data_IF_133184824801
#
_entry.id   IF_133184824801
#
_cell.length_a   1.000
_cell.length_b   1.000
_cell.length_c   1.000
_cell.angle_alpha   90.00
_cell.angle_beta   90.00
_cell.angle_gamma   90.00
#
_symmetry.space_group_name_H-M   'P 1'
#
loop_
_entity.id
_entity.type
_entity.pdbx_description
1 polymer ?
#
# COMPACT_ATOMS: atom_id res chain seq x y z
N UNK A 1 13.08 5.97 10.78
CA UNK A 1 14.51 6.30 11.10
C UNK A 1 15.28 6.97 9.98
N UNK A 2 15.65 5.89 8.98
CA UNK A 2 15.76 6.03 7.72
C UNK A 2 14.97 7.05 6.87
N UNK A 3 14.04 7.65 6.57
CA UNK A 3 13.45 8.12 6.14
C UNK A 3 13.24 9.95 6.64
N UNK A 4 14.18 9.80 8.04
CA UNK A 4 14.33 11.17 8.88
C UNK A 4 15.50 11.38 8.66
N UNK A 5 16.83 10.69 8.01
CA UNK A 5 17.98 10.51 7.76
C UNK A 5 17.92 10.94 6.41
N UNK A 6 17.16 10.33 5.41
CA UNK A 6 17.08 10.49 3.63
C UNK A 6 16.05 11.26 3.52
N UNK A 7 15.13 12.47 3.92
CA UNK A 7 14.22 12.87 3.50
C UNK A 7 14.09 13.56 2.19
N UNK A 8 13.14 12.92 1.44
CA UNK A 8 12.63 13.58 0.15
C UNK A 8 12.70 14.65 -0.20
N UNK A 9 11.89 15.83 0.59
CA UNK A 9 11.45 16.94 0.67
C UNK A 9 11.22 17.21 2.36
N UNK A 10 11.48 18.58 2.56
CA UNK A 10 11.01 19.26 3.83
C UNK A 10 9.86 20.22 3.74
N UNK A 11 8.82 20.42 3.95
CA UNK A 11 7.57 20.99 4.12
C UNK A 11 7.05 21.34 5.10
N UNK A 12 6.83 22.37 5.72
CA UNK A 12 6.38 23.38 6.98
C UNK A 12 5.75 24.48 6.59
N UNK A 13 4.60 23.61 7.44
CA UNK A 13 3.38 25.23 7.69
C UNK A 13 3.57 26.47 8.65
N UNK A 14 3.36 27.46 8.41
CA UNK A 14 3.32 28.32 9.54
C UNK A 14 2.41 29.28 8.86
N UNK A 15 2.30 30.35 10.42
CA UNK A 15 0.89 31.57 9.18
C UNK A 15 1.93 32.46 8.75
N UNK A 16 1.39 32.84 7.36
CA UNK A 16 1.80 33.50 6.79
C UNK A 16 2.05 34.72 6.61
N UNK A 17 0.91 35.22 7.38
CA UNK A 17 1.04 37.08 7.94
C UNK A 17 1.69 37.20 8.84
N UNK A 18 2.34 35.90 9.84
CA UNK A 18 3.17 36.49 10.68
C UNK A 18 4.82 35.96 10.38
N UNK A 19 5.40 37.35 10.30
CA UNK A 19 7.32 36.71 10.13
C UNK A 19 7.67 36.11 11.20
N UNK A 20 7.59 36.35 12.64
CA UNK A 20 8.34 35.71 13.83
C UNK A 20 8.27 33.87 13.20
N UNK A 21 6.65 33.51 13.05
CA UNK A 21 6.31 32.38 12.59
C UNK A 21 7.35 31.58 11.58
N UNK A 22 7.45 32.37 9.94
CA UNK A 22 7.90 32.07 8.85
C UNK A 22 9.66 32.19 9.02
N UNK A 23 10.02 32.84 10.10
CA UNK A 23 11.09 32.61 10.58
C UNK A 23 11.76 31.65 11.02
N UNK A 24 10.60 31.30 12.08
CA UNK A 24 11.05 29.70 13.39
C UNK A 24 10.74 28.83 11.99
N UNK A 25 9.80 28.64 11.48
CA UNK A 25 9.49 27.69 10.20
C UNK A 25 10.85 27.32 9.21
N UNK A 26 11.58 28.36 8.85
CA UNK A 26 12.90 28.24 7.93
C UNK A 26 13.81 27.78 8.71
N UNK A 27 14.01 28.18 10.17
CA UNK A 27 15.16 27.88 11.35
C UNK A 27 14.94 26.17 11.40
N UNK A 28 13.63 25.90 11.79
CA UNK A 28 13.30 24.43 12.15
C UNK A 28 13.51 23.76 10.80
N UNK A 29 12.97 23.86 9.64
CA UNK A 29 13.56 23.45 7.86
C UNK A 29 15.56 22.64 8.19
N UNK A 30 15.76 24.35 8.22
CA UNK A 30 17.42 24.24 8.39
C UNK A 30 17.59 22.97 9.50
N UNK A 31 17.38 23.20 10.37
CA UNK A 31 17.98 21.92 11.52
C UNK A 31 17.80 20.81 11.12
N UNK A 32 16.17 20.30 10.28
CA UNK A 32 16.18 18.92 9.45
C UNK A 32 16.54 18.71 8.51
N UNK A 33 17.63 19.51 7.53
CA UNK A 33 18.60 19.74 6.92
C UNK A 33 19.55 19.38 7.46
N UNK A 34 20.13 20.30 8.30
CA UNK A 34 21.80 19.93 9.12
C UNK A 34 21.63 18.23 9.45
N UNK A 35 20.55 17.67 10.24
CA UNK A 35 20.40 16.70 10.68
C UNK A 35 20.40 15.66 9.88
N UNK A 36 20.24 15.89 8.55
CA UNK A 36 19.97 14.69 7.42
C UNK A 36 21.45 14.06 7.34
N UNK A 37 21.50 13.11 5.93
CA UNK A 37 22.65 12.57 5.89
C UNK A 37 23.63 13.12 5.13
N UNK A 38 24.77 13.58 4.62
CA UNK A 38 25.13 14.51 4.20
C UNK A 38 25.20 14.31 2.65
N UNK A 39 25.36 12.91 2.82
CA UNK A 39 25.39 12.62 1.17
C UNK A 39 24.00 13.34 0.16
N UNK A 40 22.43 13.28 0.89
CA UNK A 40 21.65 14.24 0.60
C UNK A 40 21.83 15.78 0.07
N UNK A 41 22.89 16.03 0.56
CA UNK A 41 23.18 17.32 0.31
C UNK A 41 23.49 17.90 -1.54
N UNK A 42 24.49 16.68 -1.70
CA UNK A 42 24.83 16.34 -3.11
C UNK A 42 23.87 15.62 -4.24
N UNK A 43 22.53 15.52 -3.61
CA UNK A 43 21.80 14.84 -4.65
C UNK A 43 20.95 15.94 -5.55
N UNK A 44 21.14 15.60 -6.92
CA UNK A 44 20.62 16.07 -7.72
C UNK A 44 18.59 16.00 -8.17
N UNK A 45 18.27 17.19 -7.70
CA UNK A 45 16.67 17.38 -7.76
C UNK A 45 16.61 17.18 -9.36
N UNK A 46 14.62 17.15 -9.62
CA UNK A 46 14.57 16.85 -10.99
C UNK A 46 14.90 18.43 -11.98
N UNK A 47 14.60 19.32 -10.94
CA UNK A 47 14.56 20.64 -11.94
C UNK A 47 16.14 21.38 -11.84
N UNK A 48 17.16 20.11 -11.63
CA UNK A 48 18.72 20.50 -11.50
C UNK A 48 19.01 21.09 -10.51
N UNK A 49 18.56 21.56 -9.35
CA UNK A 49 19.09 21.87 -7.90
C UNK A 49 19.48 20.73 -7.73
N UNK A 50 20.27 20.80 -6.15
CA UNK A 50 21.55 20.24 -5.74
C UNK A 50 20.56 20.46 -4.23
N UNK A 51 20.72 19.14 -3.58
CA UNK A 51 20.39 19.12 -1.62
C UNK A 51 18.62 18.63 -1.63
N UNK A 52 18.58 19.26 -0.95
CA UNK A 52 16.70 18.60 0.18
C UNK A 52 16.11 19.86 -0.23
N UNK A 53 15.09 19.58 -1.21
CA UNK A 53 14.03 20.69 -1.70
C UNK A 53 12.91 21.02 -0.09
N UNK A 54 13.09 22.05 0.38
CA UNK A 54 12.79 22.75 1.43
C UNK A 54 11.49 23.57 0.86
N UNK A 55 10.39 23.81 1.40
CA UNK A 55 9.25 24.54 1.21
C UNK A 55 8.66 25.22 2.48
N UNK A 56 8.58 26.41 2.61
CA UNK A 56 7.79 26.99 3.81
C UNK A 56 6.23 27.43 3.31
N UNK A 57 4.97 27.33 3.99
CA UNK A 57 3.80 27.53 3.49
C UNK A 57 2.89 27.46 4.12
N UNK A 58 1.36 28.08 4.16
CA UNK A 58 0.25 28.13 5.26
C UNK A 58 0.46 27.12 6.00
N UNK A 59 -0.23 26.92 6.94
CA UNK A 59 -0.56 25.63 7.59
C UNK A 59 -1.75 24.64 7.15
N UNK A 60 -2.56 25.06 6.13
CA UNK A 60 -3.60 24.52 5.65
C UNK A 60 -3.22 24.03 4.11
N UNK A 61 -2.12 24.96 3.67
CA UNK A 61 -1.22 24.22 2.08
C UNK A 61 -0.72 23.32 2.63
N UNK A 62 0.26 22.90 3.69
CA UNK A 62 1.38 22.00 4.42
C UNK A 62 0.38 20.79 4.62
N UNK A 63 -0.97 21.20 4.81
CA UNK A 63 -1.99 20.08 5.57
C UNK A 63 -2.13 18.97 4.13
N UNK A 64 -2.77 20.27 3.02
CA UNK A 64 -3.01 19.74 1.87
C UNK A 64 -2.11 18.88 0.81
N UNK A 65 -0.59 19.70 1.07
CA UNK A 65 0.20 19.02 0.10
C UNK A 65 0.12 17.15 0.63
N UNK A 66 0.29 16.97 1.72
CA UNK A 66 0.39 16.15 2.52
C UNK A 66 -0.89 15.09 1.83
N UNK A 67 -1.93 15.36 1.96
CA UNK A 67 -3.40 15.19 1.38
C UNK A 67 -3.32 14.60 0.22
N UNK A 68 -3.04 15.71 -0.47
CA UNK A 68 -3.17 15.04 -1.89
C UNK A 68 -1.72 14.45 -2.32
N UNK A 69 -0.57 14.38 -2.17
CA UNK A 69 0.48 13.33 -2.39
C UNK A 69 0.09 12.10 -1.87
N UNK A 70 -0.55 11.91 -0.39
CA UNK A 70 -0.94 10.32 -0.52
C UNK A 70 -2.05 10.08 -1.35
N UNK A 71 -2.54 10.87 -1.61
CA UNK A 71 -3.92 10.16 -2.38
C UNK A 71 -3.73 10.11 -3.95
N UNK A 72 -2.47 11.03 -4.57
CA UNK A 72 -1.80 10.45 -5.58
C UNK A 72 -1.48 9.04 -5.62
N UNK A 73 -0.47 8.83 -4.70
CA UNK A 73 0.49 7.69 -4.51
C UNK A 73 -0.87 6.81 -3.98
N UNK A 74 -1.92 6.63 -3.67
CA UNK A 74 -3.35 5.90 -3.85
C UNK A 74 -3.86 5.66 -4.96
N UNK A 75 -3.77 6.81 -5.73
CA UNK A 75 -4.34 6.70 -7.29
C UNK A 75 -3.81 5.56 -8.37
N UNK A 76 -1.83 5.73 -7.96
CA UNK A 76 -1.34 4.84 -8.80
C UNK A 76 -1.13 3.73 -8.14
N UNK A 77 -1.54 3.18 -7.03
CA UNK A 77 -2.24 1.89 -6.60
C UNK A 77 -3.19 1.36 -7.36
N UNK A 78 -4.16 1.76 -7.35
CA UNK A 78 -5.65 1.82 -7.76
C UNK A 78 -5.37 1.79 -9.45
N UNK A 79 -4.80 2.55 -10.01
CA UNK A 79 -4.56 2.22 -11.35
C UNK A 79 -4.07 1.20 -11.89
N UNK A 80 -2.30 0.95 -11.08
CA UNK A 80 -1.61 -0.21 -11.69
C UNK A 80 -2.83 -1.40 -11.06
N UNK A 81 -3.19 -1.59 -9.85
CA UNK A 81 -4.57 -2.86 -9.91
C UNK A 81 -6.09 -2.60 -10.33
N UNK A 82 -6.51 -1.54 -10.95
CA UNK A 82 -7.92 -2.01 -12.26
C UNK A 82 -6.80 -2.92 -13.36
N UNK A 83 -5.46 -2.42 -13.76
CA UNK A 83 -5.08 -2.42 -14.97
C UNK A 83 -4.49 -4.50 -14.55
N UNK A 84 -3.93 -4.42 -13.45
CA UNK A 84 -4.05 -5.96 -13.19
C UNK A 84 -5.01 -6.69 -13.45
N UNK A 85 -6.31 -6.41 -12.71
CA UNK A 85 -7.37 -6.86 -12.92
C UNK A 85 -8.08 -6.85 -14.26
N UNK A 86 -8.28 -5.81 -14.86
CA UNK A 86 -8.12 -5.92 -16.86
C UNK A 86 -7.57 -7.10 -17.47
N UNK A 87 -6.31 -7.13 -17.00
CA UNK A 87 -5.38 -8.58 -17.62
C UNK A 87 -5.75 -9.27 -16.96
N UNK A 88 -5.77 -9.80 -15.96
CA UNK A 88 -6.26 -11.13 -14.97
C UNK A 88 -7.08 -11.99 -15.60
N UNK A 89 -8.41 -10.69 -16.00
CA UNK A 89 -9.67 -11.13 -15.89
C UNK A 89 -9.68 -11.43 -17.89
N UNK A 90 -8.44 -11.10 -18.79
CA UNK A 90 -8.65 -11.87 -19.92
C UNK A 90 -7.52 -12.74 -20.57
N UNK A 91 -6.81 -13.01 -19.08
CA UNK A 91 -5.70 -14.09 -18.98
C UNK A 91 -4.52 -13.50 -20.16
N UNK A 92 -4.62 -11.61 -19.98
CA UNK A 92 -3.66 -11.59 -20.51
C UNK A 92 -2.12 -11.28 -19.46
N UNK A 93 -0.80 -10.83 -20.14
CA UNK A 93 0.56 -10.85 -19.07
C UNK A 93 0.32 -9.41 -19.19
N UNK A 94 -0.09 -9.67 -17.29
CA UNK A 94 0.13 -8.39 -16.73
C UNK A 94 1.12 -7.30 -16.50
N UNK A 95 2.21 -8.69 -16.43
CA UNK A 95 3.90 -8.13 -16.32
C UNK A 95 4.44 -7.01 -17.18
N UNK A 96 4.15 -7.77 -18.58
CA UNK A 96 4.40 -6.97 -19.79
C UNK A 96 3.70 -6.07 -20.29
N UNK A 97 2.58 -5.71 -19.85
CA UNK A 97 1.74 -4.43 -19.88
C UNK A 97 1.92 -3.08 -19.24
N UNK A 98 1.97 -3.77 -17.40
CA UNK A 98 3.29 -2.80 -16.74
C UNK A 98 4.60 -2.41 -17.01
N UNK A 99 5.15 -3.11 -17.59
CA UNK A 99 6.58 -2.76 -17.99
C UNK A 99 5.95 -2.12 -18.92
N UNK A 100 5.95 -2.23 -20.53
CA UNK A 100 5.70 -1.03 -21.38
C UNK A 100 4.65 -0.10 -21.16
N UNK A 101 3.79 -0.24 -20.14
CA UNK A 101 3.30 1.25 -19.66
C UNK A 101 4.35 2.39 -19.24
N UNK A 102 5.23 1.73 -18.64
CA UNK A 102 6.18 2.25 -17.31
C UNK A 102 7.48 2.89 -17.93
N UNK A 103 7.62 1.97 -19.06
CA UNK A 103 8.25 2.62 -20.23
C UNK A 103 8.47 4.13 -20.49
N UNK A 104 7.33 4.65 -20.68
CA UNK A 104 6.89 6.07 -20.74
C UNK A 104 7.45 6.86 -19.08
N UNK A 105 8.40 7.96 -19.54
CA UNK A 105 9.21 8.67 -18.51
C UNK A 105 8.32 9.37 -17.71
N UNK A 106 7.12 9.89 -18.47
CA UNK A 106 6.05 10.64 -17.84
C UNK A 106 5.40 9.74 -16.33
N UNK A 107 5.27 8.25 -16.85
CA UNK A 107 4.46 7.29 -15.87
C UNK A 107 5.42 6.86 -14.63
N UNK A 108 6.76 6.36 -15.33
CA UNK A 108 7.75 5.44 -14.33
C UNK A 108 7.17 4.58 -13.99
N UNK A 109 7.94 4.29 -13.08
CA UNK A 109 8.03 2.35 -12.32
C UNK A 109 7.19 3.07 -10.98
N UNK A 110 7.40 3.77 -10.06
CA UNK A 110 6.89 4.09 -9.13
C UNK A 110 5.54 3.68 -8.72
N UNK A 111 5.03 3.09 -7.53
CA UNK A 111 3.79 2.35 -7.01
C UNK A 111 3.34 1.78 -8.38
N UNK A 112 4.04 0.77 -8.79
CA UNK A 112 3.18 -0.41 -10.10
C UNK A 112 3.15 -1.40 -10.10
N UNK A 113 3.65 -2.18 -8.79
CA UNK A 113 3.11 -3.48 -8.26
C UNK A 113 1.98 -3.31 -8.04
N UNK A 114 1.20 -4.66 -8.33
CA UNK A 114 -0.15 -4.81 -8.16
C UNK A 114 0.07 -5.28 -6.58
N UNK A 115 -1.12 -5.23 -6.14
CA UNK A 115 -1.64 -5.55 -4.94
C UNK A 115 -2.89 -5.95 -4.67
N UNK A 116 -2.87 -6.41 -3.68
CA UNK A 116 -4.80 -6.64 -2.94
C UNK A 116 -5.59 -5.37 -2.74
N UNK A 117 -4.72 -4.02 -2.31
CA UNK A 117 -5.02 -2.76 -2.20
C UNK A 117 -4.13 -2.09 -1.75
N UNK A 118 -4.36 -0.56 -1.81
CA UNK A 118 -3.66 0.28 -1.50
C UNK A 118 -4.02 -0.15 0.51
N UNK A 119 -3.20 -0.26 1.06
CA UNK A 119 -3.08 -0.64 2.87
C UNK A 119 -2.06 0.62 3.63
N UNK A 120 -1.82 -0.21 4.53
CA UNK A 120 -1.19 0.57 5.70
C UNK A 120 -2.14 1.50 6.62
N UNK A 121 -1.59 2.66 7.33
CA UNK A 121 -2.22 3.43 8.45
C UNK A 121 -1.89 4.75 7.17
N UNK A 122 -1.53 5.27 6.37
CA UNK A 122 -1.33 6.84 6.24
C UNK A 122 -2.41 6.93 4.76
N UNK A 123 -2.06 5.87 3.67
CA UNK A 123 -2.91 6.22 2.19
C UNK A 123 -4.38 5.93 2.69
N UNK A 124 -4.97 4.77 3.30
CA UNK A 124 -6.35 4.80 3.67
C UNK A 124 -7.19 5.68 4.39
N UNK A 125 -6.48 6.16 5.25
CA UNK A 125 -7.03 6.99 6.12
C UNK A 125 -6.82 8.96 5.17
N UNK A 126 -6.23 8.72 4.79
CA UNK A 126 -5.23 10.88 4.24
C UNK A 126 -6.45 10.89 3.17
N UNK A 127 -6.52 9.15 1.95
CA UNK A 127 -7.70 9.10 0.95
C UNK A 127 -9.67 9.68 1.41
N UNK A 128 -9.77 9.32 2.75
CA UNK A 128 -10.66 9.19 3.34
C UNK A 128 -11.36 10.97 3.79
N UNK A 129 -10.18 11.29 4.53
CA UNK A 129 -9.94 12.44 5.06
C UNK A 129 -9.81 13.69 3.65
N UNK A 130 -9.59 13.37 2.71
CA UNK A 130 -9.38 13.95 1.72
C UNK A 130 -10.89 14.33 1.13
N UNK A 131 -11.45 13.02 0.53
CA UNK A 131 -12.65 12.89 0.50
C UNK A 131 -13.53 13.68 1.09
N UNK A 132 -13.74 13.36 2.67
CA UNK A 132 -14.59 13.91 3.41
C UNK A 132 -14.31 15.34 3.52
N UNK A 133 -13.51 16.13 3.16
CA UNK A 133 -12.94 17.59 2.72
C UNK A 133 -13.71 18.14 1.41
N UNK A 134 -14.34 16.88 0.74
CA UNK A 134 -14.59 17.51 -0.58
C UNK A 134 -15.92 18.24 -0.52
N UNK A 135 -16.89 17.61 0.61
CA UNK A 135 -18.32 17.75 0.78
C UNK A 135 -18.96 18.59 0.54
N UNK A 136 -18.15 19.71 -0.35
CA UNK A 136 -19.03 20.97 -0.72
C UNK A 136 -18.66 21.50 -2.16
N UNK A 137 -17.63 20.65 -2.35
CA UNK A 137 -16.67 20.96 -3.63
C UNK A 137 -16.67 20.09 -4.81
N UNK A 138 -16.80 20.06 -5.90
CA UNK A 138 -16.86 19.40 -7.05
C UNK A 138 -15.97 18.14 -6.89
N UNK A 139 -16.12 17.35 -6.99
CA UNK A 139 -14.73 15.97 -7.99
C UNK A 139 -15.82 14.47 -8.07
N UNK A 140 -14.77 13.92 -8.87
CA UNK A 140 -15.45 12.78 -9.07
C UNK A 140 -14.40 11.52 -8.60
N UNK A 141 -12.91 12.27 -9.34
CA UNK A 141 -11.76 11.34 -9.00
C UNK A 141 -11.31 10.92 -7.56
N UNK A 142 -11.41 11.59 -6.56
CA UNK A 142 -11.23 11.52 -5.30
C UNK A 142 -12.03 10.35 -4.74
N UNK A 143 -13.36 10.56 -4.84
CA UNK A 143 -14.29 9.23 -4.70
C UNK A 143 -14.02 8.10 -5.27
N UNK A 144 -13.91 7.84 -6.90
CA UNK A 144 -12.90 7.27 -7.46
C UNK A 144 -11.91 6.19 -6.66
N UNK A 145 -11.06 6.82 -6.46
CA UNK A 145 -9.73 6.41 -5.67
C UNK A 145 -10.04 5.05 -4.62
N UNK A 146 -11.26 6.31 -3.88
CA UNK A 146 -11.55 5.23 -2.41
C UNK A 146 -12.08 3.77 -3.00
N UNK A 147 -13.33 3.82 -3.93
CA UNK A 147 -14.21 3.35 -4.20
C UNK A 147 -13.26 1.75 -4.87
N UNK A 148 -12.53 1.94 -5.81
CA UNK A 148 -11.31 1.45 -6.94
C UNK A 148 -10.46 0.81 -5.46
N UNK A 149 -9.83 1.31 -4.40
CA UNK A 149 -9.79 0.08 -3.27
C UNK A 149 -10.53 -0.66 -2.64
N UNK A 150 -11.74 -0.70 -2.77
CA UNK A 150 -13.01 -1.38 -2.27
C UNK A 150 -13.06 -2.72 -3.19
N UNK A 151 -13.90 -2.25 -4.61
CA UNK A 151 -14.03 -2.81 -5.58
C UNK A 151 -12.52 -3.77 -5.95
N UNK A 152 -11.24 -3.51 -5.67
CA UNK A 152 -10.37 -4.65 -5.91
C UNK A 152 -10.18 -5.58 -4.91
N UNK A 153 -10.24 -5.36 -3.33
CA UNK A 153 -10.16 -5.95 -2.53
C UNK A 153 -11.71 -7.90 -2.73
N UNK A 154 -12.58 -6.92 -3.24
CA UNK A 154 -13.85 -8.04 -3.18
C UNK A 154 -12.96 -8.58 -4.67
N UNK A 155 -12.63 -8.22 -6.11
CA UNK A 155 -12.55 -8.67 -7.02
C UNK A 155 -11.30 -9.78 -6.35
N UNK A 156 -10.32 -9.73 -5.62
CA UNK A 156 -9.13 -10.63 -5.49
C UNK A 156 -10.04 -11.62 -4.47
N UNK A 157 -10.79 -11.06 -3.88
CA UNK A 157 -11.81 -12.22 -2.56
C UNK A 157 -12.44 -13.31 -3.53
N UNK A 158 -13.12 -12.52 -4.72
CA UNK A 158 -13.76 -13.44 -5.98
C UNK A 158 -12.91 -14.23 -6.56
N UNK A 159 -11.76 -14.43 -6.72
CA UNK A 159 -11.01 -14.84 -7.59
C UNK A 159 -10.90 -15.95 -7.08
N UNK A 160 -10.41 -15.75 -5.31
CA UNK A 160 -9.80 -17.02 -4.38
C UNK A 160 -10.31 -17.84 -3.98
N UNK A 161 -11.62 -17.40 -3.89
CA UNK A 161 -12.99 -17.74 -3.39
C UNK A 161 -13.12 -18.86 -4.92
N UNK A 162 -12.85 -18.61 -6.30
CA UNK A 162 -13.29 -19.43 -7.33
C UNK A 162 -11.76 -20.39 -7.28
N UNK A 163 -10.90 -20.67 -7.15
CA UNK A 163 -9.76 -21.28 -7.09
C UNK A 163 -10.35 -22.83 -6.26
N UNK A 164 -10.83 -22.36 -4.85
CA UNK A 164 -11.53 -23.22 -4.23
C UNK A 164 -12.91 -23.89 -4.44
N UNK A 165 -13.61 -23.18 -5.23
CA UNK A 165 -14.80 -23.60 -5.37
C UNK A 165 -15.43 -25.29 -5.79
N UNK A 166 -14.38 -25.95 -5.47
CA UNK A 166 -14.64 -27.42 -6.33
C UNK A 166 -14.15 -28.17 -5.20
N UNK A 167 -13.52 -27.62 -4.12
CA UNK A 167 -12.82 -28.26 -2.78
C UNK A 167 -14.09 -28.44 -1.78
N UNK A 168 -13.82 -29.62 -1.25
CA UNK A 168 -15.10 -29.81 0.09
C UNK A 168 -14.49 -29.41 0.81
N UNK A 169 -15.20 -28.73 1.54
CA UNK A 169 -14.70 -27.86 2.99
C UNK A 169 -13.18 -27.16 3.08
N UNK A 170 -12.97 -26.00 2.20
CA UNK A 170 -11.75 -25.24 1.68
C UNK A 170 -11.73 -24.63 2.88
N UNK A 171 -10.55 -24.41 2.96
CA UNK A 171 -9.90 -23.19 4.00
C UNK A 171 -8.40 -22.41 3.45
N UNK A 172 -9.07 -21.25 3.41
CA UNK A 172 -8.21 -20.34 2.71
C UNK A 172 -6.89 -19.82 3.86
N UNK A 173 -5.83 -20.21 3.17
CA UNK A 173 -4.26 -19.95 3.77
C UNK A 173 -4.00 -17.94 3.85
N UNK A 174 -3.90 -17.48 4.71
CA UNK A 174 -3.41 -16.17 4.80
C UNK A 174 -2.16 -16.10 5.10
N UNK A 175 -0.88 -15.84 4.04
CA UNK A 175 0.34 -15.65 4.47
C UNK A 175 0.72 -14.37 4.97
N UNK A 176 0.65 -14.00 5.58
CA UNK A 176 1.00 -12.83 6.73
C UNK A 176 0.29 -11.89 6.84
N UNK A 177 -0.09 -10.93 8.06
CA UNK A 177 -1.29 -10.04 7.57
C UNK A 177 -0.37 -8.29 7.22
N UNK A 178 0.98 -8.34 7.07
CA UNK A 178 1.57 -7.00 6.57
C UNK A 178 1.48 -6.89 5.67
N UNK A 179 1.36 -5.99 5.18
CA UNK A 179 1.42 -4.95 3.79
C UNK A 179 2.69 -4.78 3.35
N UNK A 180 4.09 -5.01 4.03
CA UNK A 180 5.32 -4.68 3.74
C UNK A 180 6.47 -5.54 4.33
N UNK A 181 6.73 -5.95 3.54
CA UNK A 181 8.00 -7.43 4.12
C UNK A 181 9.14 -6.61 5.15
N UNK A 182 9.13 -7.38 6.51
CA UNK A 182 9.77 -6.82 7.66
C UNK A 182 8.48 -5.93 8.64
N UNK A 183 7.49 -5.64 8.34
CA UNK A 183 6.65 -4.81 8.92
C UNK A 183 5.88 -5.46 9.92
N UNK A 184 5.75 -4.84 11.17
CA UNK A 184 5.10 -5.59 12.24
C UNK A 184 3.26 -4.50 12.63
N UNK A 185 3.22 -3.76 11.94
CA UNK A 185 2.03 -3.19 11.34
C UNK A 185 0.79 -3.53 10.17
N UNK A 186 -0.04 -4.54 11.06
CA UNK A 186 -1.01 -5.12 10.14
C UNK A 186 -2.45 -4.25 10.60
N UNK A 187 -2.58 -3.63 11.40
CA UNK A 187 -3.53 -2.74 11.68
C UNK A 187 -4.62 -2.29 10.24
N UNK A 188 -4.21 -2.26 9.44
CA UNK A 188 -5.36 -1.45 8.52
C UNK A 188 -4.71 -2.53 7.06
N UNK A 189 -3.96 -3.56 6.69
CA UNK A 189 -3.89 -4.25 5.65
C UNK A 189 -5.01 -4.20 4.83
N UNK A 190 -4.96 -4.31 3.85
CA UNK A 190 -6.19 -4.69 2.78
C UNK A 190 -6.68 -5.80 2.67
N UNK A 191 -5.50 -6.91 3.31
CA UNK A 191 -5.59 -8.42 3.65
C UNK A 191 -6.84 -8.56 4.71
N UNK A 192 -7.29 -7.43 5.36
CA UNK A 192 -8.19 -7.83 6.24
C UNK A 192 -9.75 -7.66 6.13
N UNK A 193 -9.74 -6.78 5.15
CA UNK A 193 -10.94 -6.68 3.92
C UNK A 193 -10.81 -7.66 3.11
N UNK A 194 -9.99 -8.45 2.26
CA UNK A 194 -10.13 -9.95 2.03
C UNK A 194 -10.95 -10.90 2.79
N UNK A 195 -10.12 -10.96 4.26
CA UNK A 195 -9.94 -11.86 5.18
C UNK A 195 -11.54 -12.09 5.60
N UNK A 196 -12.58 -10.66 5.65
CA UNK A 196 -13.72 -10.36 5.74
C UNK A 196 -14.82 -11.37 4.42
N UNK A 197 -14.24 -11.03 3.48
CA UNK A 197 -15.25 -11.39 1.99
C UNK A 197 -15.26 -13.06 2.28
N UNK A 198 -14.00 -13.44 2.95
CA UNK A 198 -14.18 -15.71 2.91
C UNK A 198 -14.79 -15.87 3.86
N UNK A 199 -14.81 -15.11 5.06
CA UNK A 199 -15.79 -15.36 6.96
C UNK A 199 -17.12 -15.20 6.05
N UNK A 200 -17.97 -14.31 5.41
CA UNK A 200 -18.95 -14.13 4.98
C UNK A 200 -19.84 -15.08 3.95
N UNK A 201 -18.80 -15.71 3.16
CA UNK A 201 -19.04 -17.00 2.43
C UNK A 201 -19.05 -17.91 3.34
N UNK A 202 -19.01 -18.01 5.01
CA UNK A 202 -18.76 -19.19 5.23
C UNK A 202 -17.49 -20.33 5.06
N UNK A 203 -16.62 -19.38 4.49
CA UNK A 203 -14.98 -20.59 4.45
C UNK A 203 -13.87 -19.93 5.38
N UNK A 204 -13.85 -20.86 6.51
CA UNK A 204 -12.99 -20.90 7.24
C UNK A 204 -11.33 -20.44 6.58
N UNK A 205 -10.98 -19.40 8.06
CA UNK A 205 -9.51 -18.54 7.91
C UNK A 205 -8.35 -19.11 8.40
N UNK A 206 -7.84 -19.65 8.33
CA UNK A 206 -6.01 -20.24 8.85
C UNK A 206 -5.04 -19.30 8.33
N UNK A 207 -4.47 -18.37 9.60
CA UNK A 207 -3.12 -17.52 9.50
C UNK A 207 -2.34 -17.81 9.97
N UNK A 208 -1.13 -17.33 9.05
CA UNK A 208 0.39 -17.65 9.56
C UNK A 208 1.34 -16.51 9.87
N UNK A 209 1.37 -15.96 11.15
CA UNK A 209 1.88 -14.67 11.58
C UNK A 209 3.04 -14.98 12.34
N UNK A 210 3.63 -15.17 12.18
CA UNK A 210 5.32 -15.09 12.84
C UNK A 210 5.20 -14.17 14.31
N UNK A 211 5.09 -13.32 13.67
CA UNK A 211 5.03 -11.96 14.57
C UNK A 211 3.83 -11.65 15.73
N UNK A 212 2.58 -12.22 15.56
CA UNK A 212 1.52 -12.30 16.30
C UNK A 212 1.49 -13.65 17.37
N UNK A 213 1.72 -13.07 18.35
CA UNK A 213 1.26 -13.69 19.84
C UNK A 213 0.24 -14.72 20.18
N UNK A 214 -1.08 -14.02 19.66
CA UNK A 214 -2.20 -14.52 19.98
C UNK A 214 -2.28 -15.74 18.92
N UNK A 215 -3.01 -16.96 19.78
CA UNK A 215 -3.69 -18.04 18.65
C UNK A 215 -4.97 -17.58 17.59
N UNK A 216 -5.67 -16.53 18.12
CA UNK A 216 -6.63 -16.08 17.25
C UNK A 216 -6.27 -14.48 16.86
N UNK A 217 -6.92 -14.35 15.68
CA UNK A 217 -6.83 -13.01 15.21
C UNK A 217 -8.42 -12.68 14.67
N UNK A 218 -9.74 -12.01 14.99
CA UNK A 218 -10.65 -11.25 14.31
C UNK A 218 -11.60 -12.98 14.08
N UNK A 219 -11.47 -13.85 15.06
CA UNK A 219 -12.08 -14.89 15.09
C UNK A 219 -11.63 -15.85 13.57
N UNK A 220 -10.13 -15.75 13.26
CA UNK A 220 -9.85 -16.34 12.74
C UNK A 220 -8.40 -17.29 13.82
N UNK A 221 -8.07 -18.67 13.27
CA UNK A 221 -7.18 -19.48 13.71
C UNK A 221 -5.82 -18.94 13.21
N UNK A 222 -4.82 -18.49 14.52
CA UNK A 222 -3.16 -18.08 14.17
C UNK A 222 -2.59 -19.25 14.30
N UNK A 223 -1.71 -20.06 13.50
CA UNK A 223 -0.76 -20.79 13.41
C UNK A 223 1.18 -20.27 13.34
N UNK A 224 1.75 -20.67 13.91
CA UNK A 224 3.06 -20.41 13.46
C UNK A 224 4.15 -21.26 13.32
N UNK A 225 3.39 -22.75 13.17
CA UNK A 225 4.01 -23.41 12.33
C UNK A 225 3.59 -23.77 10.61
N UNK A 226 4.53 -23.33 9.69
CA UNK A 226 4.28 -23.08 8.52
C UNK A 226 4.04 -24.19 7.97
N UNK A 227 4.89 -25.50 8.32
CA UNK A 227 4.14 -26.94 7.61
C UNK A 227 2.69 -27.36 7.81
N UNK A 228 2.49 -27.25 9.22
CA UNK A 228 1.17 -27.05 9.62
C UNK A 228 -0.21 -26.03 8.57
N UNK A 229 0.66 -25.21 8.21
CA UNK A 229 -0.40 -24.07 7.80
C UNK A 229 -0.39 -24.26 5.99
N UNK A 230 0.75 -24.51 5.26
CA UNK A 230 0.77 -25.32 3.81
C UNK A 230 0.06 -26.07 3.81
N UNK A 231 -0.25 -27.41 4.58
CA UNK A 231 -0.47 -28.77 4.52
C UNK A 231 -2.41 -28.10 4.92
N UNK A 232 -2.57 -27.63 5.90
CA UNK A 232 -4.14 -26.96 6.04
C UNK A 232 -4.63 -26.39 5.18
N UNK A 233 -3.90 -25.51 4.31
CA UNK A 233 -4.59 -24.45 3.31
C UNK A 233 -4.50 -25.26 1.68
N UNK A 234 -6.12 -25.40 1.41
CA UNK A 234 -6.97 -25.60 0.34
C UNK A 234 -6.17 -24.64 -0.75
N UNK A 235 -6.19 -23.21 -0.78
CA UNK A 235 -5.23 -22.38 -1.53
C UNK A 235 -4.85 -20.94 -0.29
N UNK A 236 -3.91 -20.41 -0.72
CA UNK A 236 -2.39 -19.63 -0.13
C UNK A 236 -2.85 -18.12 -0.81
N UNK A 237 -2.80 -17.01 0.08
CA UNK A 237 -3.02 -15.55 -0.16
C UNK A 237 -1.83 -15.09 0.52
N UNK A 238 -1.26 -14.19 -0.66
CA UNK A 238 -0.23 -13.61 -0.03
C UNK A 238 -0.14 -12.53 -0.77
N UNK A 239 -0.08 -11.37 -0.42
CA UNK A 239 -0.21 -10.44 -0.58
C UNK A 239 1.61 -10.07 -0.90
N UNK A 240 1.97 -9.98 -0.44
CA UNK A 240 3.92 -10.02 -0.82
C UNK A 240 4.14 -11.35 -0.88
N UNK A 241 4.90 -11.67 -2.06
CA UNK A 241 5.66 -12.82 -2.57
C UNK A 241 6.64 -13.32 -1.23
N UNK A 242 6.82 -14.36 -0.99
CA UNK A 242 7.98 -15.18 -0.12
C UNK A 242 8.07 -16.93 -0.53
N UNK A 243 9.77 -16.54 -0.70
CA UNK A 243 10.29 -18.15 -1.23
C UNK A 243 10.10 -19.08 -0.19
N UNK A 244 9.40 -18.80 0.94
CA UNK A 244 9.17 -19.95 2.17
C UNK A 244 7.69 -20.63 1.26
N UNK A 245 7.20 -20.47 0.31
CA UNK A 245 5.79 -20.77 -0.60
C UNK A 245 6.27 -21.10 -1.85
N UNK A 246 7.36 -21.27 -2.25
CA UNK A 246 8.00 -22.03 -3.49
C UNK A 246 7.44 -23.83 -3.63
N UNK A 247 7.21 -24.22 -2.23
CA UNK A 247 7.25 -25.64 -2.34
C UNK A 247 5.74 -25.85 -3.14
N UNK A 248 4.88 -25.05 -2.19
CA UNK A 248 3.17 -24.71 -2.73
C UNK A 248 2.60 -23.72 -3.72
N UNK A 249 3.30 -23.77 -4.68
CA UNK A 249 3.20 -22.25 -5.55
C UNK A 249 2.11 -22.41 -6.42
N UNK A 250 2.05 -23.82 -6.35
CA UNK A 250 0.44 -24.05 -7.21
C UNK A 250 -0.85 -23.56 -6.16
N UNK A 251 -1.33 -23.32 -5.25
CA UNK A 251 -1.59 -23.00 -4.42
C UNK A 251 -1.95 -21.43 -4.01
N UNK A 252 -0.51 -20.60 -4.38
CA UNK A 252 -0.39 -19.53 -3.94
C UNK A 252 -1.37 -18.61 -4.86
N UNK A 253 -2.06 -17.64 -4.33
CA UNK A 253 -2.68 -16.75 -4.97
C UNK A 253 -1.86 -15.40 -4.60
N UNK A 254 -1.30 -14.54 -5.43
CA UNK A 254 0.05 -13.16 -5.06
C UNK A 254 -0.45 -12.46 -6.24
N UNK A 255 -0.57 -11.30 -6.28
CA UNK A 255 -0.58 -10.37 -7.38
C UNK A 255 0.88 -9.19 -7.11
N UNK A 256 2.04 -9.99 -6.51
CA UNK A 256 3.56 -9.54 -6.24
C UNK A 256 3.82 -9.73 -7.31
N UNK A 257 3.75 -9.33 -8.60
CA UNK A 257 4.72 -9.39 -9.68
C UNK A 257 6.02 -9.16 -9.88
N UNK A 258 6.37 -8.02 -9.11
CA UNK A 258 7.92 -6.95 -9.06
C UNK A 258 8.44 -8.24 -8.08
N UNK A 259 8.17 -8.21 -7.05
CA UNK A 259 8.62 -8.83 -5.75
C UNK A 259 9.43 -7.50 -4.97
N UNK A 260 8.80 -6.71 -5.30
CA UNK A 260 9.05 -5.03 -4.11
C UNK A 260 7.67 -4.32 -3.66
N UNK A 261 7.81 -3.33 -3.00
CA UNK A 261 6.82 -2.65 -2.31
C UNK A 261 6.64 -1.04 -3.07
#
# INVERSE_FOLDING_TARGET
MYDNLHPSRIVVGAPQNDTESVEAARRFASLLVEGADPAEMSRVNHDGSTGIPTLVVGVTEAEAIKLFANTYLALRVAYFNELDTYAESRGLNTRAIIDGVCLDPRIGDGYNNPSFGYGGYCLPKDTKQLLANYSQVPQNLIEAIVDANHTRKEFVASEVMELVRNVQNPTIGIYRLTMKSGSDNFRQSAIQDVMKQFKANGIPVLIYEPTLRESNFHGSEVTHDLADFKTRSSAIVANRWNDDLLDVSDKVYTRDLFRRD
#
